data_IF_745629495670
#
_entry.id   IF_745629495670
#
_cell.length_a   1.000
_cell.length_b   1.000
_cell.length_c   1.000
_cell.angle_alpha   90.00
_cell.angle_beta   90.00
_cell.angle_gamma   90.00
#
_symmetry.space_group_name_H-M   'P 1'
#
loop_
_entity.id
_entity.type
_entity.pdbx_description
1 polymer ?
#
# COMPACT_ATOMS: atom_id res chain seq x y z
N UNK A 1 -14.16 0.08 16.32
CA UNK A 1 -14.07 0.10 14.76
C UNK A 1 -15.42 0.01 14.03
N UNK A 2 -15.66 0.67 12.94
CA UNK A 2 -16.70 0.93 12.16
C UNK A 2 -16.27 0.02 10.99
N UNK A 3 -17.60 -0.33 10.28
CA UNK A 3 -17.86 -0.79 9.07
C UNK A 3 -16.71 -0.19 7.80
N UNK A 4 -17.23 1.21 7.81
CA UNK A 4 -16.59 1.37 7.19
C UNK A 4 -15.25 1.97 7.04
N UNK A 5 -14.90 1.77 7.90
CA UNK A 5 -13.17 1.77 8.16
C UNK A 5 -12.37 0.64 8.14
N UNK A 6 -13.16 -0.71 7.98
CA UNK A 6 -12.39 -1.80 7.44
C UNK A 6 -13.04 -2.08 5.95
N UNK A 7 -14.04 -1.24 5.44
CA UNK A 7 -14.54 -0.94 4.19
C UNK A 7 -12.84 0.03 3.34
N UNK A 8 -12.72 1.03 3.76
CA UNK A 8 -11.82 1.57 3.64
C UNK A 8 -9.77 1.52 3.70
N UNK A 9 -10.00 0.17 4.04
CA UNK A 9 -8.77 -0.61 4.50
C UNK A 9 -8.49 -1.24 3.22
N UNK A 10 -9.74 -1.78 3.06
CA UNK A 10 -9.84 -3.27 2.27
C UNK A 10 -9.73 -2.71 0.47
N UNK A 11 -10.53 -1.55 0.08
CA UNK A 11 -10.48 -0.58 -0.82
C UNK A 11 -8.91 -0.18 -1.31
N UNK A 12 -8.32 0.25 -0.19
CA UNK A 12 -7.23 0.80 -0.29
C UNK A 12 -6.21 -0.44 -0.31
N UNK A 13 -6.23 -1.24 0.01
CA UNK A 13 -5.41 -2.85 -0.08
C UNK A 13 -5.30 -2.92 -1.96
N UNK A 14 -7.08 -2.96 -1.80
CA UNK A 14 -7.01 -3.46 -3.49
C UNK A 14 -6.75 -2.62 -4.92
N UNK A 15 -6.48 -1.35 -4.16
CA UNK A 15 -5.87 -0.07 -5.12
C UNK A 15 -4.68 -0.82 -5.35
N UNK A 16 -3.58 -0.23 -4.01
CA UNK A 16 -2.01 -0.78 -3.88
C UNK A 16 -1.93 -2.08 -4.36
N UNK A 17 -2.86 -2.77 -4.74
CA UNK A 17 -2.69 -4.71 -5.31
C UNK A 17 -2.46 -4.38 -6.69
N UNK A 18 -3.54 -3.49 -7.33
CA UNK A 18 -3.84 -3.33 -8.57
C UNK A 18 -2.66 -1.99 -9.05
N UNK A 19 -2.03 -1.57 -8.70
CA UNK A 19 -0.78 -0.79 -8.78
C UNK A 19 0.25 -1.38 -8.84
N UNK A 20 0.25 -2.15 -8.27
CA UNK A 20 2.00 -2.99 -7.82
C UNK A 20 1.85 -4.10 -9.18
N UNK A 21 0.54 -5.25 -8.62
CA UNK A 21 0.58 -5.80 -10.13
C UNK A 21 0.74 -5.11 -10.94
N UNK A 22 1.06 -4.10 -11.66
CA UNK A 22 1.09 -3.83 -13.58
C UNK A 22 2.62 -3.44 -13.45
N UNK A 23 3.24 -3.13 -12.25
CA UNK A 23 5.10 -2.39 -12.23
C UNK A 23 5.68 -3.80 -12.95
N UNK A 24 6.20 -3.23 -13.68
CA UNK A 24 7.09 -4.32 -15.03
C UNK A 24 8.56 -4.70 -14.53
N UNK A 25 9.23 -4.13 -13.20
CA UNK A 25 10.46 -3.99 -12.45
C UNK A 25 10.35 -4.68 -11.60
N UNK A 26 8.70 -5.11 -10.73
CA UNK A 26 8.75 -5.83 -9.37
C UNK A 26 7.19 -6.18 -9.27
N UNK A 27 6.56 -7.31 -10.21
CA UNK A 27 5.15 -6.95 -10.40
C UNK A 27 4.75 -7.76 -8.88
N UNK A 28 3.85 -7.09 -8.22
CA UNK A 28 2.86 -7.83 -6.85
C UNK A 28 2.32 -8.99 -7.22
N UNK A 29 2.99 -9.97 -6.86
CA UNK A 29 1.88 -11.38 -7.21
C UNK A 29 1.10 -11.32 -6.34
N UNK A 30 -0.11 -11.53 -6.46
CA UNK A 30 -1.24 -12.71 -5.66
C UNK A 30 -0.69 -13.86 -5.01
N UNK A 31 -0.38 -14.10 -3.96
CA UNK A 31 0.10 -15.92 -3.69
C UNK A 31 0.90 -15.99 -2.44
N UNK A 32 2.03 -15.03 -2.41
CA UNK A 32 3.15 -15.38 -0.85
C UNK A 32 1.69 -14.36 -0.20
N UNK A 33 1.60 -15.25 0.51
CA UNK A 33 0.38 -14.83 1.96
C UNK A 33 0.63 -13.99 2.81
N UNK A 34 2.27 -13.70 3.05
CA UNK A 34 2.96 -13.08 4.06
C UNK A 34 2.91 -11.68 3.52
N UNK A 35 3.33 -11.51 2.60
CA UNK A 35 2.95 -10.20 2.00
C UNK A 35 1.95 -9.05 1.83
N UNK A 36 0.39 -9.86 1.24
CA UNK A 36 -0.55 -9.37 1.50
C UNK A 36 -1.14 -9.04 3.06
N UNK A 37 -0.80 -9.99 3.52
CA UNK A 37 -0.86 -9.79 5.24
C UNK A 37 -0.07 -8.73 5.49
N UNK A 38 1.33 -8.62 6.04
CA UNK A 38 1.87 -7.57 5.71
C UNK A 38 1.12 -6.08 5.32
N UNK A 39 0.75 -6.04 3.82
CA UNK A 39 0.38 -4.91 3.77
C UNK A 39 -0.86 -4.44 4.01
N UNK A 40 -1.77 -5.11 4.26
CA UNK A 40 -3.10 -4.83 4.98
C UNK A 40 -3.13 -4.80 6.42
N UNK A 41 -2.02 -5.15 7.05
CA UNK A 41 -1.70 -4.78 8.53
C UNK A 41 -0.82 -3.37 8.65
N UNK A 42 -0.19 -2.96 7.66
CA UNK A 42 0.75 -1.72 7.66
C UNK A 42 -0.45 -0.38 7.23
N UNK A 43 -1.30 -0.87 6.32
CA UNK A 43 -2.81 -0.22 6.19
C UNK A 43 -3.74 -0.01 7.43
N UNK A 44 -3.81 -1.23 8.12
CA UNK A 44 -4.57 -0.92 9.15
C UNK A 44 -4.38 -0.02 10.24
N UNK A 45 -2.89 -0.15 10.49
CA UNK A 45 -1.94 0.90 11.63
C UNK A 45 -2.43 1.74 11.16
N UNK A 46 -2.17 2.16 9.69
CA UNK A 46 -1.94 3.59 9.19
C UNK A 46 -3.35 4.26 9.28
N UNK A 47 -4.59 3.82 9.12
CA UNK A 47 -5.46 3.94 9.08
C UNK A 47 -6.11 4.16 10.08
N UNK A 48 -5.67 3.67 11.61
CA UNK A 48 -5.92 4.58 12.66
C UNK A 48 -5.27 5.27 13.40
N UNK A 49 -3.99 5.71 12.67
CA UNK A 49 -3.31 6.96 13.25
C UNK A 49 -3.87 7.82 12.27
N UNK A 50 -4.06 7.89 11.02
CA UNK A 50 -4.21 9.12 10.32
C UNK A 50 -6.12 9.12 9.89
N UNK A 51 -6.47 8.50 10.33
CA UNK A 51 -7.98 8.55 10.21
C UNK A 51 -8.57 9.31 8.72
N UNK A 52 -7.88 7.94 7.80
CA UNK A 52 -8.48 8.73 6.56
C UNK A 52 -9.84 8.84 5.92
N UNK A 53 -10.13 9.88 5.42
CA UNK A 53 -11.16 10.21 4.78
C UNK A 53 -12.01 9.22 3.56
N UNK A 54 -10.89 8.47 2.99
CA UNK A 54 -11.26 7.60 2.02
C UNK A 54 -9.71 6.64 1.85
N UNK A 55 -10.26 5.73 0.90
CA UNK A 55 -9.03 4.58 0.68
C UNK A 55 -8.48 5.12 -0.38
N UNK A 56 -8.48 6.41 -1.39
CA UNK A 56 -7.42 7.27 -1.85
C UNK A 56 -6.29 8.04 -1.31
N UNK A 57 -6.47 8.53 -0.12
CA UNK A 57 -6.27 9.31 1.11
C UNK A 57 -5.28 8.25 2.10
N UNK A 58 -6.04 7.09 2.00
CA UNK A 58 -4.99 5.55 2.76
C UNK A 58 -4.02 5.24 2.02
N UNK A 59 -3.99 5.54 0.82
CA UNK A 59 -2.62 5.07 -0.12
C UNK A 59 -1.94 6.24 -0.32
N UNK A 60 -2.73 7.26 -0.42
CA UNK A 60 -1.43 8.42 -0.40
C UNK A 60 -0.75 8.76 1.06
N UNK A 61 -1.18 8.45 2.08
CA UNK A 61 -0.51 8.72 3.33
C UNK A 61 0.79 7.06 3.14
N UNK A 62 0.13 6.32 2.93
CA UNK A 62 1.14 5.18 3.13
C UNK A 62 2.36 5.60 2.17
N UNK A 63 2.29 6.20 1.18
CA UNK A 63 3.67 6.78 0.18
C UNK A 63 4.01 7.82 1.05
N UNK A 64 3.52 8.59 1.71
CA UNK A 64 3.71 9.44 1.96
C UNK A 64 5.12 9.31 3.38
N UNK A 65 4.82 8.39 4.16
CA UNK A 65 4.76 7.72 5.66
C UNK A 65 6.26 6.96 5.26
N UNK A 66 6.83 6.64 4.35
CA UNK A 66 7.41 5.99 3.28
C UNK A 66 7.82 4.32 3.80
N UNK A 67 6.62 3.43 4.12
CA UNK A 67 6.05 2.66 4.80
C UNK A 67 6.07 1.80 3.11
N UNK A 68 6.31 2.17 2.19
CA UNK A 68 6.79 1.14 0.93
C UNK A 68 7.71 0.64 0.90
N UNK A 69 9.01 1.08 1.91
CA UNK A 69 10.19 0.39 1.84
C UNK A 69 10.05 -0.94 2.80
N UNK A 70 8.83 -1.12 3.41
CA UNK A 70 8.91 -2.45 4.38
C UNK A 70 8.44 -3.64 3.60
N UNK A 71 8.48 -3.61 1.98
CA UNK A 71 7.89 -4.52 1.06
C UNK A 71 9.22 -5.06 0.73
N UNK A 72 9.33 -6.77 0.67
CA UNK A 72 10.96 -7.20 0.38
C UNK A 72 11.16 -7.38 -1.12
N UNK A 73 12.75 -6.56 -0.89
CA UNK A 73 13.65 -6.27 -1.47
C UNK A 73 13.93 -6.99 -2.95
N UNK A 74 13.40 -8.27 -3.18
CA UNK A 74 13.71 -8.74 -4.53
C UNK A 74 12.31 -7.53 -5.14
N UNK A 75 11.82 -6.61 -5.02
CA UNK A 75 10.99 -5.40 -5.49
C UNK A 75 11.98 -4.17 -5.11
N UNK A 76 12.92 -4.46 -4.94
CA UNK A 76 13.80 -3.17 -4.50
C UNK A 76 14.43 -2.63 -5.69
N UNK A 77 14.49 -2.46 -6.93
CA UNK A 77 14.81 -1.31 -7.40
C UNK A 77 14.28 -0.74 -6.53
N UNK A 78 15.02 0.89 -5.90
CA UNK A 78 14.39 2.14 -5.33
C UNK A 78 12.65 1.87 -6.00
N UNK A 79 11.79 2.65 -5.71
CA UNK A 79 10.48 2.98 -6.03
C UNK A 79 10.97 4.13 -6.95
N UNK A 80 11.37 3.88 -7.99
CA UNK A 80 11.98 4.68 -8.91
C UNK A 80 10.44 4.54 -9.52
N UNK A 81 9.25 4.50 -9.26
CA UNK A 81 8.00 5.30 -10.32
C UNK A 81 8.13 6.56 -10.37
N UNK A 82 9.11 6.84 -11.20
CA UNK A 82 9.10 8.44 -11.97
C UNK A 82 7.69 9.30 -12.16
N UNK A 83 6.90 8.49 -11.32
CA UNK A 83 5.27 9.17 -10.94
C UNK A 83 5.03 9.66 -9.81
N UNK A 84 6.28 8.80 -8.62
CA UNK A 84 6.13 9.18 -7.04
C UNK A 84 7.22 9.88 -6.44
N UNK A 85 8.19 10.12 -7.40
CA UNK A 85 9.32 11.44 -7.46
C UNK A 85 8.94 12.45 -6.49
N UNK A 86 8.92 12.31 -5.24
CA UNK A 86 8.62 13.95 -4.28
C UNK A 86 9.52 14.57 -5.07
N UNK A 87 8.99 15.99 -5.44
CA UNK A 87 10.08 17.14 -5.61
C UNK A 87 9.84 17.84 -4.24
#
# INVERSE_FOLDING_TARGET
MTPEFADCVLEGLLLLHEELSVDPEAPWYVGTPDQTQVLHHELWILAGERCPSSSAALVDAWYESGRSSLLPVACTGELVSSRHVMA
#
